data_IF_908183876258
#
_entry.id   IF_908183876258
#
_cell.length_a   1.000
_cell.length_b   1.000
_cell.length_c   1.000
_cell.angle_alpha   90.00
_cell.angle_beta   90.00
_cell.angle_gamma   90.00
#
_symmetry.space_group_name_H-M   'P 1'
#
loop_
_entity.id
_entity.type
_entity.pdbx_description
1 polymer ?
#
# COMPACT_ATOMS: atom_id res chain seq x y z
N UNK A 1 -20.66 -35.44 3.11
CA UNK A 1 -19.38 -35.65 2.85
C UNK A 1 -19.10 -34.82 1.71
N UNK A 2 -20.21 -34.38 0.76
CA UNK A 2 -19.67 -33.51 -0.46
C UNK A 2 -19.87 -31.63 0.05
N UNK A 3 -20.74 -30.98 1.11
CA UNK A 3 -20.61 -29.60 1.81
C UNK A 3 -18.97 -29.33 2.37
N UNK A 4 -18.55 -30.60 2.80
CA UNK A 4 -16.93 -30.17 3.27
C UNK A 4 -15.44 -30.06 2.06
N UNK A 5 -15.88 -30.60 1.13
CA UNK A 5 -15.02 -30.37 -0.37
C UNK A 5 -15.34 -28.84 -1.33
N UNK A 6 -16.81 -28.57 -1.41
CA UNK A 6 -16.60 -27.39 -1.92
C UNK A 6 -16.34 -26.21 -1.04
N UNK A 7 -16.40 -26.62 0.44
CA UNK A 7 -15.62 -25.12 1.51
C UNK A 7 -14.13 -25.19 0.99
N UNK A 8 -13.97 -26.50 1.13
CA UNK A 8 -12.27 -26.44 1.12
C UNK A 8 -11.75 -26.15 0.05
N UNK A 9 -12.46 -25.87 -1.60
CA UNK A 9 -11.95 -25.43 -2.49
C UNK A 9 -12.27 -23.62 -2.65
N UNK A 10 -13.22 -22.95 -2.19
CA UNK A 10 -13.30 -22.09 -1.86
C UNK A 10 -12.60 -20.87 -0.91
N UNK A 11 -12.13 -22.16 -0.06
CA UNK A 11 -10.57 -21.08 0.98
C UNK A 11 -9.68 -21.07 0.23
N UNK A 12 -9.12 -22.15 -0.61
CA UNK A 12 -7.92 -22.39 -1.46
C UNK A 12 -8.16 -20.53 -2.38
N UNK A 13 -9.05 -20.85 -2.95
CA UNK A 13 -9.60 -19.41 -3.86
C UNK A 13 -9.26 -17.96 -3.00
N UNK A 14 -9.64 -17.82 -1.97
CA UNK A 14 -9.79 -16.84 -0.96
C UNK A 14 -8.04 -16.52 -0.60
N UNK A 15 -7.12 -18.15 0.27
CA UNK A 15 -5.99 -17.50 0.77
C UNK A 15 -5.35 -17.81 -1.14
N UNK A 16 -5.61 -17.91 -2.38
CA UNK A 16 -4.59 -17.16 -2.93
C UNK A 16 -4.86 -15.54 -3.93
N UNK A 17 -6.33 -15.37 -3.64
CA UNK A 17 -6.78 -14.03 -3.41
C UNK A 17 -6.00 -12.85 -2.41
N UNK A 18 -5.42 -13.76 -1.31
CA UNK A 18 -4.80 -13.37 -0.20
C UNK A 18 -3.04 -13.00 -0.35
N UNK A 19 -2.47 -13.82 -0.97
CA UNK A 19 -1.54 -13.60 -1.57
C UNK A 19 -1.00 -12.66 -2.76
N UNK A 20 -1.53 -11.97 -3.57
CA UNK A 20 -1.53 -11.05 -4.48
C UNK A 20 -1.91 -10.92 -5.67
N UNK A 21 -3.18 -11.09 -5.67
CA UNK A 21 -4.17 -11.01 -7.02
C UNK A 21 -5.58 -9.75 -6.82
N UNK A 22 -5.25 -8.32 -6.65
CA UNK A 22 -5.92 -7.89 -7.35
C UNK A 22 -5.73 -6.94 -8.38
N UNK A 23 -6.34 -7.02 -8.90
CA UNK A 23 -6.38 -6.96 -10.74
C UNK A 23 -6.89 -5.38 -11.01
N UNK A 24 -6.21 -4.17 -11.33
CA UNK A 24 -6.67 -3.29 -12.01
C UNK A 24 -7.17 -2.87 -13.45
N UNK A 25 -7.87 -2.59 -13.59
CA UNK A 25 -8.68 -2.35 -15.06
C UNK A 25 -7.91 -0.85 -15.42
N UNK A 26 -6.87 -1.39 -16.75
CA UNK A 26 -6.31 -0.70 -18.14
C UNK A 26 -6.27 -0.55 -19.24
N UNK A 27 -7.02 0.06 -19.93
CA UNK A 27 -6.74 -0.24 -21.15
C UNK A 27 -5.67 0.58 -21.94
N UNK A 28 -4.94 -0.17 -22.52
CA UNK A 28 -3.78 -0.08 -23.56
C UNK A 28 -3.53 -0.53 -25.08
N UNK A 29 -2.83 0.04 -26.05
CA UNK A 29 -2.73 0.18 -27.50
C UNK A 29 -1.48 0.01 -27.79
N UNK A 30 -1.14 -1.04 -28.77
CA UNK A 30 0.03 -1.27 -28.96
C UNK A 30 1.36 -0.28 -29.41
N UNK A 31 2.17 0.43 -28.72
CA UNK A 31 3.28 1.04 -28.81
C UNK A 31 4.89 0.48 -28.27
N UNK A 32 5.73 0.90 -29.07
CA UNK A 32 7.20 0.40 -27.98
C UNK A 32 7.03 1.17 -26.53
N UNK A 33 6.79 -0.01 -25.13
CA UNK A 33 6.28 0.28 -24.34
C UNK A 33 7.94 0.97 -23.32
N UNK A 34 7.83 1.98 -22.81
CA UNK A 34 8.84 2.72 -21.66
C UNK A 34 9.07 1.55 -20.05
N UNK A 35 9.91 1.52 -19.72
CA UNK A 35 10.12 1.32 -18.31
C UNK A 35 8.68 1.15 -17.22
N UNK A 36 8.08 2.52 -17.71
CA UNK A 36 7.39 2.75 -16.75
C UNK A 36 6.03 2.04 -17.40
N UNK A 37 5.78 1.91 -18.33
CA UNK A 37 4.44 0.99 -18.64
C UNK A 37 4.75 -0.47 -18.64
N UNK A 38 5.89 -0.97 -18.42
CA UNK A 38 6.51 -1.78 -17.83
C UNK A 38 5.84 -2.57 -16.16
N UNK A 39 6.59 -1.28 -15.74
CA UNK A 39 6.19 -1.26 -14.36
C UNK A 39 4.83 -1.15 -13.93
N UNK A 40 3.88 -0.33 -15.08
CA UNK A 40 2.81 -0.39 -14.50
C UNK A 40 1.71 -1.76 -15.35
N UNK A 41 2.30 -2.37 -16.37
CA UNK A 41 2.11 -3.59 -16.57
C UNK A 41 2.13 -5.07 -15.80
N UNK A 42 3.16 -4.51 -15.53
CA UNK A 42 3.31 -5.98 -14.10
C UNK A 42 2.90 -5.49 -12.81
N UNK A 43 2.35 -4.54 -12.69
CA UNK A 43 1.81 -3.64 -11.53
C UNK A 43 2.52 -4.66 -10.38
N UNK A 44 1.32 -5.03 -9.58
CA UNK A 44 1.70 -5.87 -8.26
C UNK A 44 2.26 -7.05 -8.37
N UNK A 45 2.70 -7.24 -9.21
CA UNK A 45 3.89 -8.34 -9.40
C UNK A 45 5.38 -8.05 -9.48
N UNK A 46 5.32 -7.09 -9.78
CA UNK A 46 6.47 -6.01 -9.67
C UNK A 46 7.63 -5.87 -8.43
N UNK A 47 6.46 -5.95 -7.07
CA UNK A 47 6.95 -5.36 -6.07
C UNK A 47 8.52 -5.88 -5.49
N UNK A 48 8.66 -7.20 -5.83
CA UNK A 48 9.87 -7.83 -5.41
C UNK A 48 11.35 -8.02 -6.23
N UNK A 49 10.80 -6.69 -7.28
CA UNK A 49 12.00 -6.46 -8.38
C UNK A 49 12.82 -5.30 -7.98
N UNK A 50 13.97 -5.11 -8.77
CA UNK A 50 14.94 -3.79 -8.46
C UNK A 50 13.61 -2.32 -9.71
N UNK A 51 13.61 -1.54 -9.59
CA UNK A 51 13.47 -0.43 -10.64
C UNK A 51 14.38 0.72 -11.16
N UNK A 52 14.51 1.29 -12.06
CA UNK A 52 15.13 2.12 -12.70
C UNK A 52 15.45 2.94 -11.32
N UNK A 53 14.63 3.59 -10.72
CA UNK A 53 15.14 4.50 -9.57
C UNK A 53 16.11 3.80 -8.17
N UNK A 54 15.58 2.93 -8.10
CA UNK A 54 16.50 1.66 -7.30
C UNK A 54 18.31 2.13 -7.72
N UNK A 55 18.51 1.47 -9.03
CA UNK A 55 19.86 1.98 -9.83
C UNK A 55 20.35 3.46 -9.02
N UNK A 56 19.72 4.55 -9.37
CA UNK A 56 20.15 5.68 -9.12
C UNK A 56 20.51 5.76 -7.69
N UNK A 57 19.99 5.25 -6.46
CA UNK A 57 20.35 5.17 -5.52
C UNK A 57 21.30 4.20 -4.73
N UNK A 58 21.32 3.25 -5.56
CA UNK A 58 22.27 2.05 -5.36
C UNK A 58 23.97 2.91 -5.54
N UNK A 59 23.88 3.90 -6.58
CA UNK A 59 24.74 4.75 -7.18
C UNK A 59 25.02 5.72 -6.31
N UNK A 60 24.18 6.17 -5.82
CA UNK A 60 23.99 7.10 -4.83
C UNK A 60 24.98 6.92 -3.36
N UNK A 61 24.17 5.71 -3.12
CA UNK A 61 25.14 5.11 -1.85
C UNK A 61 26.89 4.62 -2.18
N UNK A 62 26.75 4.19 -2.92
CA UNK A 62 28.31 3.71 -3.64
C UNK A 62 29.67 5.07 -4.47
N UNK A 63 28.98 5.89 -4.14
CA UNK A 63 29.28 7.04 -5.04
C UNK A 63 29.97 6.51 -6.10
N UNK A 64 29.59 5.93 -7.09
CA UNK A 64 29.20 5.50 -8.51
C UNK A 64 29.65 7.19 -9.46
N UNK A 65 30.72 6.82 -10.10
CA UNK A 65 30.61 7.66 -11.61
C UNK A 65 29.54 7.18 -12.45
N UNK A 66 29.82 8.28 -13.35
CA UNK A 66 28.99 8.04 -14.45
C UNK A 66 29.20 6.36 -15.36
N UNK A 67 30.57 6.58 -15.54
CA UNK A 67 30.86 5.51 -16.02
C UNK A 67 30.09 3.76 -15.62
N UNK A 68 30.18 3.56 -14.31
CA UNK A 68 29.89 2.45 -13.22
C UNK A 68 28.27 2.80 -13.40
N UNK A 69 27.44 4.16 -13.06
CA UNK A 69 26.22 4.05 -13.51
C UNK A 69 25.83 3.49 -14.81
N UNK A 70 26.18 4.19 -15.55
CA UNK A 70 25.93 3.47 -17.16
C UNK A 70 26.12 2.18 -16.84
N UNK A 71 27.27 1.43 -17.26
CA UNK A 71 27.44 0.07 -16.73
C UNK A 71 26.07 -0.65 -15.91
N UNK A 72 25.99 -0.27 -14.75
CA UNK A 72 25.04 -0.71 -14.07
C UNK A 72 23.59 -0.62 -14.53
N UNK A 73 23.49 0.55 -15.58
CA UNK A 73 22.03 1.11 -16.17
C UNK A 73 21.87 -0.12 -17.08
N UNK A 74 22.64 -0.24 -17.99
CA UNK A 74 22.95 -1.92 -18.75
C UNK A 74 22.75 -2.59 -18.43
N UNK A 75 23.15 -3.37 -17.34
CA UNK A 75 22.81 -4.88 -16.76
C UNK A 75 21.42 -4.79 -16.14
N UNK A 76 21.04 -3.80 -15.84
CA UNK A 76 19.77 -3.42 -15.21
C UNK A 76 18.44 -3.64 -16.32
N UNK A 77 18.28 -2.82 -17.91
CA UNK A 77 18.19 -3.27 -18.59
C UNK A 77 18.08 -4.73 -19.53
N UNK A 78 19.16 -5.25 -19.22
CA UNK A 78 19.25 -7.35 -19.27
C UNK A 78 18.10 -7.71 -18.21
N UNK A 79 18.98 -8.00 -16.78
CA UNK A 79 17.84 -8.12 -15.70
C UNK A 79 16.30 -8.25 -15.86
N UNK A 80 15.82 -6.99 -16.06
CA UNK A 80 14.61 -6.26 -16.47
C UNK A 80 13.97 -6.88 -17.50
N UNK A 81 14.41 -7.22 -18.68
CA UNK A 81 13.95 -8.00 -20.04
C UNK A 81 14.11 -9.12 -19.49
N UNK A 82 15.08 -10.12 -18.92
CA UNK A 82 14.42 -11.67 -18.35
C UNK A 82 13.42 -11.09 -17.41
N UNK A 83 13.23 -10.89 -16.20
CA UNK A 83 12.17 -11.05 -15.42
C UNK A 83 11.04 -10.52 -16.29
N UNK A 84 10.73 -9.81 -17.13
CA UNK A 84 9.40 -9.64 -17.87
C UNK A 84 9.22 -11.24 -18.94
N UNK A 85 10.29 -11.67 -19.49
CA UNK A 85 10.03 -13.44 -20.04
C UNK A 85 9.58 -13.61 -19.58
N UNK A 86 10.05 -13.87 -17.42
CA UNK A 86 9.43 -15.08 -16.98
C UNK A 86 8.32 -14.39 -16.58
N UNK A 87 7.89 -13.32 -16.34
CA UNK A 87 6.11 -12.82 -16.05
C UNK A 87 5.33 -12.88 -17.02
N UNK A 88 5.83 -12.98 -18.69
CA UNK A 88 5.19 -13.07 -19.76
C UNK A 88 3.44 -13.72 -19.79
N UNK A 89 3.74 -15.40 -19.17
CA UNK A 89 2.91 -16.15 -19.01
C UNK A 89 1.96 -15.78 -17.89
N UNK A 90 1.89 -15.07 -16.89
CA UNK A 90 1.44 -14.92 -16.15
C UNK A 90 0.45 -13.32 -16.76
N UNK A 91 1.66 -12.43 -17.45
CA UNK A 91 0.22 -11.67 -18.17
C UNK A 91 -0.49 -11.76 -19.08
N UNK A 92 -0.06 -12.56 -19.75
CA UNK A 92 -1.28 -13.40 -21.09
C UNK A 92 -2.02 -14.05 -20.48
N UNK A 93 -2.13 -15.03 -19.43
CA UNK A 93 -3.11 -15.56 -18.60
C UNK A 93 -4.35 -14.50 -17.89
N UNK A 94 -3.50 -13.40 -17.18
CA UNK A 94 -4.70 -12.57 -16.93
C UNK A 94 -5.18 -11.87 -18.07
N UNK A 95 -4.74 -11.46 -19.09
CA UNK A 95 -5.46 -10.61 -20.09
C UNK A 95 -6.59 -11.82 -20.81
N UNK A 96 -6.29 -13.26 -20.73
CA UNK A 96 -7.23 -13.82 -21.15
C UNK A 96 -8.35 -13.80 -19.86
N UNK A 97 -8.58 -14.13 -18.73
CA UNK A 97 -9.49 -13.52 -17.87
C UNK A 97 -9.84 -12.36 -17.93
N UNK A 98 -9.39 -11.02 -18.28
CA UNK A 98 -10.29 -10.07 -18.68
C UNK A 98 -10.90 -10.05 -19.60
N UNK A 99 -10.51 -10.70 -21.02
CA UNK A 99 -11.27 -10.86 -22.24
C UNK A 99 -12.38 -11.67 -21.80
N UNK A 100 -12.20 -13.23 -21.04
CA UNK A 100 -13.16 -13.94 -20.75
C UNK A 100 -14.06 -12.99 -19.94
N UNK A 101 -13.87 -12.40 -18.66
CA UNK A 101 -14.99 -11.40 -18.03
C UNK A 101 -15.77 -10.42 -18.80
N UNK A 102 -14.91 -9.79 -19.70
CA UNK A 102 -15.36 -8.73 -20.19
C UNK A 102 -16.65 -9.36 -21.84
N UNK A 103 -16.56 -10.86 -21.80
CA UNK A 103 -17.21 -11.45 -23.11
C UNK A 103 -18.71 -11.98 -21.84
N UNK A 104 -18.27 -12.00 -20.77
CA UNK A 104 -19.75 -12.80 -19.53
C UNK A 104 -20.36 -11.62 -19.74
N UNK A 105 -19.64 -9.88 -19.02
CA UNK A 105 -20.36 -9.43 -19.00
C UNK A 105 -21.56 -8.69 -19.93
N UNK A 106 -20.79 -8.72 -21.20
CA UNK A 106 -21.77 -8.17 -22.41
C UNK A 106 -22.83 -8.74 -22.63
N UNK A 107 -22.80 -10.22 -22.73
CA UNK A 107 -23.38 -11.45 -22.70
C UNK A 107 -24.54 -11.26 -21.80
N UNK A 108 -24.12 -10.87 -20.35
CA UNK A 108 -25.58 -10.81 -19.37
C UNK A 108 -26.11 -9.45 -19.67
N UNK A 109 -25.44 -8.45 -19.99
CA UNK A 109 -26.51 -7.03 -20.35
C UNK A 109 -27.09 -7.28 -21.89
N UNK A 110 -26.96 -8.49 -22.60
CA UNK A 110 -27.94 -9.07 -23.25
C UNK A 110 -28.90 -9.79 -22.95
N UNK A 111 -28.68 -10.38 -22.08
CA UNK A 111 -29.90 -11.41 -21.17
C UNK A 111 -29.74 -12.99 -21.66
N UNK A 112 -28.35 -13.78 -22.25
CA UNK A 112 -28.30 -14.69 -22.38
C UNK A 112 -28.12 -15.49 -20.71
N UNK A 113 -28.68 -16.32 -20.84
CA UNK A 113 -28.83 -17.25 -19.98
C UNK A 113 -27.95 -18.26 -19.98
N UNK A 114 -27.26 -18.63 -21.41
CA UNK A 114 -26.34 -19.38 -21.21
C UNK A 114 -24.74 -18.92 -20.85
N UNK A 115 -24.42 -17.57 -20.59
CA UNK A 115 -22.93 -16.90 -20.26
C UNK A 115 -22.45 -17.17 -19.50
N UNK A 116 -23.02 -17.56 -18.09
CA UNK A 116 -22.63 -17.66 -17.14
C UNK A 116 -21.47 -19.47 -17.39
N UNK A 117 -22.26 -20.58 -17.74
CA UNK A 117 -22.04 -21.47 -18.18
C UNK A 117 -20.46 -21.62 -19.01
N UNK A 118 -20.42 -20.91 -19.94
CA UNK A 118 -19.54 -20.84 -20.98
C UNK A 118 -18.44 -19.91 -20.11
N UNK A 119 -19.11 -18.51 -19.01
CA UNK A 119 -17.68 -17.82 -18.56
C UNK A 119 -17.02 -19.32 -17.97
N UNK A 120 -17.89 -19.78 -16.84
CA UNK A 120 -17.11 -21.12 -16.25
C UNK A 120 -16.19 -22.10 -17.14
N UNK A 121 -17.10 -22.27 -17.92
CA UNK A 121 -15.95 -23.51 -18.92
C UNK A 121 -14.48 -22.30 -19.77
N UNK A 122 -14.67 -21.34 -19.94
CA UNK A 122 -13.24 -21.10 -20.63
C UNK A 122 -12.53 -20.46 -19.47
N UNK A 123 -12.82 -20.19 -17.66
CA UNK A 123 -12.27 -19.91 -16.76
C UNK A 123 -11.51 -21.29 -16.46
N UNK A 124 -12.14 -22.24 -17.08
CA UNK A 124 -11.76 -23.80 -16.26
C UNK A 124 -10.56 -24.12 -17.36
N UNK A 125 -10.89 -23.65 -19.04
CA UNK A 125 -9.62 -23.82 -19.80
C UNK A 125 -8.55 -23.18 -19.31
N UNK A 126 -8.71 -21.79 -18.70
CA UNK A 126 -7.08 -20.31 -18.48
C UNK A 126 -6.64 -21.60 -17.56
N UNK A 127 -7.51 -22.09 -16.59
CA UNK A 127 -7.28 -22.70 -15.15
C UNK A 127 -6.22 -24.14 -15.80
N UNK A 128 -6.50 -24.25 -16.15
CA UNK A 128 -5.87 -25.63 -16.91
C UNK A 128 -4.09 -25.47 -17.31
N UNK A 129 -4.31 -24.30 -18.02
CA UNK A 129 -3.08 -24.05 -18.42
C UNK A 129 -2.40 -23.51 -17.70
N UNK A 130 -2.28 -23.99 -15.85
CA UNK A 130 -1.47 -23.38 -15.07
C UNK A 130 0.21 -22.98 -15.10
N UNK A 131 -0.42 -21.75 -14.72
CA UNK A 131 1.66 -20.96 -14.90
C UNK A 131 2.16 -21.36 -13.44
N UNK A 132 3.25 -21.55 -13.50
CA UNK A 132 3.64 -22.14 -11.89
C UNK A 132 4.22 -20.95 -11.81
N UNK A 133 3.24 -20.07 -10.93
CA UNK A 133 3.65 -18.72 -10.05
C UNK A 133 5.01 -18.67 -9.76
N UNK A 134 5.18 -19.80 -8.69
CA UNK A 134 5.84 -19.47 -7.57
C UNK A 134 7.25 -20.38 -8.48
N UNK A 135 7.67 -20.75 -9.05
CA UNK A 135 8.70 -21.30 -10.10
C UNK A 135 9.10 -20.04 -10.93
N UNK A 136 8.20 -19.06 -11.50
CA UNK A 136 8.22 -17.84 -12.30
C UNK A 136 9.29 -16.87 -10.95
N UNK A 137 8.11 -16.96 -9.42
CA UNK A 137 9.26 -15.65 -8.84
C UNK A 137 10.31 -16.41 -7.82
N UNK A 138 11.04 -17.69 -7.88
CA UNK A 138 11.93 -18.13 -7.35
C UNK A 138 13.25 -18.12 -8.80
N UNK A 139 12.55 -18.09 -10.07
CA UNK A 139 13.61 -17.68 -11.29
C UNK A 139 13.58 -15.96 -11.31
N UNK A 140 13.29 -15.51 -10.67
CA UNK A 140 12.87 -13.30 -10.92
C UNK A 140 14.10 -13.10 -9.67
N UNK A 141 13.93 -13.99 -8.31
CA UNK A 141 14.67 -13.85 -7.32
C UNK A 141 16.25 -14.28 -7.94
N UNK A 142 16.55 -15.50 -8.63
CA UNK A 142 18.15 -16.09 -9.22
C UNK A 142 18.20 -14.51 -10.16
N UNK A 143 17.67 -14.52 -11.26
CA UNK A 143 17.88 -13.26 -12.04
C UNK A 143 18.41 -11.56 -11.20
N UNK A 144 17.69 -11.34 -9.89
CA UNK A 144 17.79 -10.63 -9.17
C UNK A 144 19.58 -10.76 -8.52
N UNK A 145 19.53 -11.82 -8.00
CA UNK A 145 20.95 -12.19 -7.57
C UNK A 145 21.87 -12.35 -8.63
N UNK A 146 21.29 -12.95 -9.65
CA UNK A 146 22.65 -12.54 -10.83
C UNK A 146 22.87 -11.19 -11.32
N UNK A 147 21.72 -10.24 -11.12
CA UNK A 147 22.00 -8.91 -11.34
C UNK A 147 22.43 -8.01 -10.13
N UNK A 148 22.88 -8.73 -9.03
CA UNK A 148 23.48 -7.97 -7.93
C UNK A 148 24.90 -8.55 -7.73
N UNK A 149 24.95 -9.40 -8.44
CA UNK A 149 26.74 -10.20 -8.37
C UNK A 149 27.24 -9.36 -9.25
N UNK A 150 26.57 -9.11 -10.53
CA UNK A 150 27.05 -8.18 -11.77
C UNK A 150 27.49 -7.11 -11.40
N UNK A 151 26.34 -6.29 -10.66
CA UNK A 151 27.09 -4.97 -10.42
C UNK A 151 27.91 -4.96 -9.12
N UNK A 152 28.52 -6.02 -7.96
CA UNK A 152 29.11 -6.15 -7.39
C UNK A 152 30.19 -6.30 -8.14
N UNK A 153 30.36 -7.12 -9.43
CA UNK A 153 31.82 -7.05 -10.15
C UNK A 153 32.28 -5.73 -10.64
N UNK A 154 31.52 -4.61 -10.91
CA UNK A 154 32.02 -3.35 -10.99
C UNK A 154 32.49 -2.61 -10.55
N UNK A 155 32.23 -3.09 -8.89
CA UNK A 155 32.90 -2.09 -7.81
C UNK A 155 34.00 -2.20 -7.44
N UNK A 156 34.84 -0.81 -7.18
CA UNK A 156 35.47 -1.21 -6.42
C UNK A 156 36.21 -1.23 -4.93
N UNK A 157 37.65 -1.74 -4.59
CA UNK A 157 37.26 -2.38 -3.11
C UNK A 157 36.44 -1.21 -1.89
N UNK A 158 36.78 0.05 -1.96
CA UNK A 158 36.08 0.93 -1.33
C UNK A 158 34.13 0.98 -1.44
N UNK A 159 34.22 0.78 -2.34
CA UNK A 159 32.48 0.78 -2.82
C UNK A 159 32.05 -0.70 -2.32
N UNK A 160 33.15 -1.94 -2.40
CA UNK A 160 32.51 -3.02 -1.97
C UNK A 160 32.20 -2.83 -0.52
N UNK A 161 33.48 -2.43 0.11
CA UNK A 161 33.23 -1.87 1.63
C UNK A 161 31.94 -1.50 2.37
N UNK A 162 31.20 -0.54 0.91
CA UNK A 162 29.97 -0.02 1.71
C UNK A 162 28.82 -0.79 0.96
N UNK A 163 28.79 -2.24 1.01
CA UNK A 163 27.87 -3.01 -0.19
C UNK A 163 26.83 -3.63 1.35
N UNK A 164 27.40 -3.59 2.18
CA UNK A 164 26.14 -3.88 3.20
C UNK A 164 25.14 -2.91 3.43
N UNK A 165 25.47 -1.62 2.96
CA UNK A 165 24.28 -0.43 3.46
C UNK A 165 23.21 -0.65 2.26
N UNK A 166 24.48 -1.09 0.98
CA UNK A 166 22.97 -1.21 0.10
C UNK A 166 21.91 -2.22 0.13
N UNK A 167 22.59 -3.53 0.80
CA UNK A 167 21.76 -4.58 0.89
C UNK A 167 20.38 -4.36 1.61
N UNK A 168 21.08 -3.54 3.00
CA UNK A 168 20.03 -3.16 3.90
C UNK A 168 18.99 -2.27 4.10
N UNK A 169 19.37 -1.10 2.44
CA UNK A 169 18.56 -0.28 1.76
C UNK A 169 17.92 -0.95 0.70
N UNK A 170 18.16 -2.39 0.04
CA UNK A 170 17.59 -3.13 -0.67
C UNK A 170 16.09 -3.92 -0.49
N UNK A 171 16.76 -4.57 0.75
CA UNK A 171 15.89 -5.42 1.78
C UNK A 171 14.81 -4.27 2.29
N UNK A 172 14.66 -3.13 2.56
CA UNK A 172 13.96 -2.12 3.49
C UNK A 172 12.70 -1.84 1.94
N UNK A 173 13.60 -1.87 0.67
CA UNK A 173 12.70 -1.06 -0.40
C UNK A 173 11.67 -2.27 -0.98
N UNK A 174 12.16 -3.32 -1.21
CA UNK A 174 11.86 -4.75 -1.35
C UNK A 174 10.40 -5.24 -0.83
N UNK A 175 11.55 -5.24 0.55
CA UNK A 175 10.09 -5.82 1.90
C UNK A 175 8.94 -5.14 2.25
N UNK A 176 8.58 -4.13 1.13
CA UNK A 176 7.07 -3.64 1.27
C UNK A 176 5.96 -4.32 1.45
N UNK A 177 6.21 -5.87 2.71
CA UNK A 177 5.43 -6.59 2.46
C UNK A 177 4.69 -6.63 3.89
N UNK A 178 3.67 -6.17 3.30
CA UNK A 178 2.64 -6.48 4.32
C UNK A 178 1.59 -7.31 4.35
N UNK A 179 2.53 -8.65 4.68
CA UNK A 179 1.94 -9.74 5.17
C UNK A 179 0.90 -10.20 6.27
N UNK A 180 0.69 -8.85 7.18
CA UNK A 180 0.25 -8.61 8.26
C UNK A 180 -0.57 -7.35 8.21
N UNK A 181 -1.53 -6.91 7.86
CA UNK A 181 -2.00 -5.42 8.00
C UNK A 181 -1.84 -4.28 9.63
N UNK A 182 -0.96 -4.62 9.84
CA UNK A 182 0.12 -3.77 11.30
C UNK A 182 0.31 -2.14 10.51
N UNK A 183 -0.69 -1.40 12.19
CA UNK A 183 0.10 -0.28 11.82
C UNK A 183 1.56 -0.44 12.03
N UNK A 184 2.00 0.84 11.25
CA UNK A 184 3.31 0.86 11.50
C UNK A 184 4.76 0.01 11.13
N UNK A 185 4.10 -1.24 10.34
CA UNK A 185 5.27 -2.24 10.10
C UNK A 185 5.88 -1.85 9.20
N UNK A 186 5.15 -0.65 7.71
CA UNK A 186 5.82 -0.27 6.76
C UNK A 186 6.70 0.93 6.61
N UNK A 187 6.53 1.27 7.61
CA UNK A 187 7.49 2.84 8.22
C UNK A 187 8.54 2.76 8.13
N UNK A 188 9.89 2.96 6.92
CA UNK A 188 10.75 3.43 6.94
C UNK A 188 11.55 4.68 7.54
N UNK A 189 12.00 4.65 8.86
CA UNK A 189 12.16 6.37 9.30
C UNK A 189 13.27 7.22 8.68
N UNK A 190 14.38 6.19 8.05
CA UNK A 190 15.32 6.63 7.25
C UNK A 190 14.80 7.59 6.03
N UNK A 191 14.15 7.08 5.54
CA UNK A 191 12.89 8.08 3.97
C UNK A 191 11.86 8.74 4.48
N UNK A 192 11.14 8.70 5.99
CA UNK A 192 10.61 9.75 6.56
C UNK A 192 11.62 10.55 6.91
N UNK A 193 12.94 10.47 7.44
CA UNK A 193 13.88 11.74 7.65
C UNK A 193 13.93 12.33 6.40
N UNK A 194 14.61 12.24 4.90
CA UNK A 194 14.30 12.54 3.80
C UNK A 194 13.45 13.37 3.61
N UNK A 195 12.18 13.01 3.84
CA UNK A 195 11.08 13.38 3.25
C UNK A 195 10.56 14.94 3.64
N UNK A 196 10.91 14.75 5.33
CA UNK A 196 10.76 15.96 5.65
C UNK A 196 12.12 16.60 6.46
N UNK A 197 13.01 16.53 5.32
CA UNK A 197 13.98 17.23 5.30
C UNK A 197 15.30 17.16 6.56
N UNK A 198 15.21 16.44 7.59
CA UNK A 198 15.72 16.30 8.61
C UNK A 198 17.65 16.77 8.53
N UNK A 199 17.65 17.74 8.99
CA UNK A 199 19.41 18.12 9.42
C UNK A 199 20.52 17.34 9.95
N UNK A 200 20.16 16.21 9.41
CA UNK A 200 21.55 14.89 10.02
C UNK A 200 22.80 15.85 9.80
N UNK A 201 23.11 16.49 10.91
CA UNK A 201 25.00 16.76 11.28
C UNK A 201 25.57 15.59 11.23
N UNK A 202 27.06 15.39 10.35
CA UNK A 202 27.50 14.13 10.77
C UNK A 202 27.93 13.68 11.73
N UNK A 203 28.23 12.93 12.81
CA UNK A 203 28.92 12.57 13.75
C UNK A 203 27.99 12.88 15.19
N UNK A 204 26.54 13.24 14.92
CA UNK A 204 25.56 13.75 15.55
C UNK A 204 24.70 12.49 16.35
N UNK A 205 24.16 12.30 17.62
CA UNK A 205 23.49 11.41 17.95
C UNK A 205 21.99 10.80 17.35
N UNK A 206 21.72 11.75 16.72
CA UNK A 206 20.46 11.47 15.03
C UNK A 206 21.14 10.47 14.70
N UNK A 207 22.52 10.35 14.03
CA UNK A 207 23.02 9.98 13.23
C UNK A 207 23.67 8.75 13.85
N UNK A 208 23.96 8.39 14.74
CA UNK A 208 24.40 6.86 15.59
C UNK A 208 22.63 6.46 16.16
N UNK A 209 21.87 7.18 16.33
CA UNK A 209 20.45 6.64 16.39
C UNK A 209 19.51 5.47 14.74
N UNK A 210 20.35 6.39 14.04
CA UNK A 210 19.40 6.32 12.57
C UNK A 210 20.33 4.57 11.81
N UNK A 211 21.52 4.72 12.87
CA UNK A 211 22.42 3.69 12.35
C UNK A 211 22.17 2.14 13.28
N UNK A 212 22.18 2.86 14.05
CA UNK A 212 21.14 1.76 15.19
C UNK A 212 19.62 1.39 14.57
N UNK A 213 18.95 2.15 14.46
CA UNK A 213 17.62 2.21 13.94
C UNK A 213 17.80 0.87 12.39
N UNK A 214 18.68 1.08 11.42
CA UNK A 214 18.85 0.38 10.13
C UNK A 214 19.29 -1.03 10.74
N UNK A 215 20.55 -0.94 11.39
CA UNK A 215 21.07 -2.29 11.95
C UNK A 215 19.85 -3.49 12.53
N UNK A 216 19.13 -2.80 13.22
CA UNK A 216 17.90 -3.70 14.14
C UNK A 216 16.60 -3.73 13.29
N UNK A 217 16.26 -3.10 12.53
CA UNK A 217 14.89 -3.31 11.30
C UNK A 217 15.58 -4.58 10.25
N UNK A 218 17.00 -4.22 10.07
CA UNK A 218 17.79 -4.89 8.51
C UNK A 218 17.56 -6.57 9.61
N UNK A 219 18.03 -6.84 10.82
CA UNK A 219 18.76 -8.50 11.29
C UNK A 219 16.83 -8.61 11.68
N UNK A 220 15.81 -8.32 11.74
CA UNK A 220 14.50 -8.54 11.56
C UNK A 220 14.07 -8.69 10.20
N UNK A 221 14.05 -7.97 8.97
CA UNK A 221 13.84 -8.11 7.81
C UNK A 221 14.73 -9.06 6.94
N UNK A 222 16.17 -9.62 7.60
CA UNK A 222 17.03 -10.86 7.06
C UNK A 222 15.81 -11.83 7.69
N UNK A 223 15.23 -12.03 8.37
CA UNK A 223 14.34 -13.14 9.10
C UNK A 223 13.04 -13.45 8.23
N UNK A 224 12.70 -12.20 7.99
CA UNK A 224 11.46 -12.40 7.25
C UNK A 224 11.76 -12.73 5.63
N UNK A 225 12.86 -12.27 5.45
CA UNK A 225 12.98 -13.20 4.24
C UNK A 225 13.38 -13.98 4.00
N UNK A 226 14.23 -15.07 5.16
CA UNK A 226 14.33 -16.28 5.27
C UNK A 226 12.90 -17.17 5.10
N UNK A 227 11.59 -16.18 5.90
CA UNK A 227 10.85 -16.89 5.88
C UNK A 227 9.54 -17.20 4.75
N UNK A 228 9.71 -16.24 3.74
CA UNK A 228 9.40 -15.54 2.42
C UNK A 228 9.99 -17.32 1.95
N UNK A 229 11.49 -17.66 1.56
CA UNK A 229 12.00 -18.28 0.68
C UNK A 229 11.40 -19.58 1.53
N UNK A 230 11.09 -20.21 2.60
CA UNK A 230 10.63 -21.18 3.21
C UNK A 230 9.14 -21.55 2.23
N UNK A 231 8.27 -20.22 2.50
CA UNK A 231 6.68 -20.31 1.99
C UNK A 231 6.94 -20.57 0.31
N UNK A 232 7.99 -19.79 -0.42
CA UNK A 232 8.10 -20.40 -1.34
C UNK A 232 8.61 -21.55 -2.24
N UNK A 233 9.32 -22.55 -0.98
CA UNK A 233 9.96 -23.61 -1.53
C UNK A 233 8.22 -24.69 -1.04
N UNK A 234 7.21 -24.18 -0.50
CA UNK A 234 6.24 -24.98 -0.38
C UNK A 234 5.62 -25.40 -1.74
N UNK A 235 5.52 -26.90 -1.77
CA UNK A 235 4.56 -27.36 -3.08
C UNK A 235 2.98 -26.89 -3.11
N UNK A 236 2.84 -25.86 -4.12
CA UNK A 236 1.59 -25.51 -4.04
C UNK A 236 0.16 -26.56 -5.07
N UNK A 237 0.80 -27.56 -5.08
CA UNK A 237 -0.26 -28.75 -5.40
C UNK A 237 -0.07 -29.94 -4.00
N UNK A 238 0.25 -29.85 -3.17
CA UNK A 238 0.35 -30.68 -2.00
C UNK A 238 0.33 -29.44 -0.57
N UNK A 239 -0.57 -28.85 -0.65
CA UNK A 239 -0.65 -27.88 0.80
C UNK A 239 -0.77 -28.44 1.76
N UNK A 240 0.36 -28.14 2.54
CA UNK A 240 0.50 -28.41 4.17
C UNK A 240 0.14 -27.67 4.90
N UNK A 241 -1.21 -27.77 5.05
CA UNK A 241 -2.08 -27.04 6.31
C UNK A 241 -1.23 -26.24 7.62
N UNK A 242 -0.53 -27.32 7.95
CA UNK A 242 0.33 -27.31 9.44
C UNK A 242 1.37 -25.99 8.83
N UNK A 243 2.34 -26.38 8.10
CA UNK A 243 3.44 -25.90 7.88
C UNK A 243 2.84 -24.26 7.31
N UNK A 244 1.56 -24.22 6.80
CA UNK A 244 1.24 -22.91 6.11
C UNK A 244 0.54 -22.03 7.78
N UNK A 245 0.12 -22.90 8.32
CA UNK A 245 -0.19 -22.09 9.85
C UNK A 245 1.17 -21.64 10.66
N UNK A 246 2.35 -23.11 10.56
CA UNK A 246 3.22 -21.89 11.12
C UNK A 246 4.31 -20.89 10.78
N UNK A 247 4.18 -21.37 8.94
CA UNK A 247 4.62 -19.91 8.44
C UNK A 247 3.88 -18.40 8.86
N UNK A 248 2.48 -18.47 9.13
CA UNK A 248 1.78 -17.59 9.13
C UNK A 248 2.24 -16.80 10.54
N UNK A 249 2.03 -18.09 11.16
CA UNK A 249 2.30 -17.57 13.02
C UNK A 249 3.52 -16.86 13.26
N UNK A 250 4.44 -17.89 12.13
CA UNK A 250 5.73 -17.09 12.07
C UNK A 250 5.94 -15.61 11.57
N UNK A 251 5.15 -15.16 10.64
CA UNK A 251 4.79 -13.86 10.07
C UNK A 251 4.90 -13.34 11.21
N UNK A 252 3.13 -12.94 11.74
CA UNK A 252 2.48 -12.31 12.60
C UNK A 252 3.62 -11.91 13.87
N UNK A 253 4.30 -13.02 14.38
CA UNK A 253 5.64 -12.51 15.34
C UNK A 253 6.25 -12.33 15.04
N UNK A 254 7.00 -11.75 13.38
CA UNK A 254 8.42 -11.03 12.97
C UNK A 254 7.41 -9.75 12.50
N UNK A 255 6.47 -9.74 12.08
CA UNK A 255 5.74 -8.44 12.01
C UNK A 255 5.55 -7.31 13.02
N UNK A 256 4.92 -8.67 14.59
CA UNK A 256 5.17 -7.32 15.68
C UNK A 256 6.27 -7.22 15.65
N UNK A 257 7.70 -7.67 15.63
CA UNK A 257 8.66 -7.55 16.05
C UNK A 257 9.68 -6.49 15.32
N UNK A 258 9.10 -6.22 14.46
CA UNK A 258 9.45 -5.36 13.16
C UNK A 258 8.61 -3.91 13.64
N UNK A 259 7.08 -3.80 13.42
CA UNK A 259 6.30 -2.98 14.42
C UNK A 259 7.07 -2.10 15.52
N UNK A 260 7.53 -2.92 16.40
CA UNK A 260 7.85 -2.60 17.81
C UNK A 260 9.30 -1.86 17.60
N UNK A 261 10.15 -2.69 16.61
CA UNK A 261 11.55 -1.75 16.60
C UNK A 261 11.13 0.01 15.89
N UNK A 262 10.57 -0.43 14.69
CA UNK A 262 9.87 0.96 14.26
C UNK A 262 9.14 2.17 15.21
N UNK A 263 8.50 1.56 15.99
CA UNK A 263 7.71 2.50 17.40
C UNK A 263 9.26 3.13 18.13
N UNK A 264 9.62 2.48 18.59
CA UNK A 264 10.76 2.48 19.56
C UNK A 264 11.65 3.75 19.27
N UNK A 265 12.40 3.09 17.57
CA UNK A 265 13.18 4.30 17.39
C UNK A 265 12.59 5.49 16.34
N UNK A 266 11.47 5.52 16.02
CA UNK A 266 10.50 6.84 16.39
C UNK A 266 10.20 7.81 17.65
N UNK A 267 10.45 7.44 18.55
CA UNK A 267 10.51 7.82 19.50
C UNK A 267 12.08 8.02 19.95
N UNK A 268 12.87 7.89 20.07
CA UNK A 268 14.48 7.78 19.70
C UNK A 268 14.74 9.39 19.26
N UNK A 269 14.64 8.80 17.68
CA UNK A 269 14.67 10.07 16.74
C UNK A 269 14.17 11.28 17.35
N UNK A 270 12.73 11.49 17.66
CA UNK A 270 12.35 12.51 18.22
C UNK A 270 12.66 13.50 18.83
N UNK A 271 13.59 12.58 20.03
CA UNK A 271 14.36 13.23 21.29
C UNK A 271 15.64 13.75 20.62
N UNK A 272 15.59 13.25 20.21
CA UNK A 272 17.17 14.17 19.27
C UNK A 272 16.88 14.89 18.70
N UNK A 273 15.87 15.68 18.02
CA UNK A 273 15.47 16.20 16.86
C UNK A 273 15.63 17.40 17.37
N UNK A 274 15.37 18.72 17.22
CA UNK A 274 15.70 19.71 17.38
C UNK A 274 13.78 20.09 17.43
N UNK A 275 13.61 21.01 18.59
CA UNK A 275 11.88 21.36 18.96
C UNK A 275 11.24 21.67 17.39
N UNK A 276 11.63 22.53 16.88
CA UNK A 276 11.26 23.16 15.23
C UNK A 276 10.81 21.99 14.60
N UNK A 277 11.31 20.79 14.47
CA UNK A 277 11.40 19.85 13.47
C UNK A 277 10.57 18.19 13.92
N UNK A 278 10.46 18.35 15.39
CA UNK A 278 9.62 17.51 16.28
C UNK A 278 7.97 17.10 16.08
N UNK A 279 7.20 17.89 15.40
CA UNK A 279 6.00 18.07 14.83
C UNK A 279 6.05 17.40 13.75
N UNK A 280 6.66 18.10 13.16
CA UNK A 280 6.69 17.72 10.76
C UNK A 280 6.92 16.23 10.69
N UNK A 281 8.44 15.70 11.70
CA UNK A 281 8.83 14.27 11.70
C UNK A 281 7.58 13.31 12.50
N UNK A 282 7.22 13.71 13.40
CA UNK A 282 5.62 12.85 14.05
C UNK A 282 4.66 13.09 12.73
N UNK A 283 4.37 14.05 12.70
CA UNK A 283 3.20 14.10 11.31
C UNK A 283 3.61 13.04 10.10
N UNK A 284 4.51 12.97 9.91
CA UNK A 284 5.11 12.41 8.54
C UNK A 284 4.85 10.67 9.15
N UNK A 285 5.73 10.20 10.01
CA UNK A 285 5.83 8.92 10.74
C UNK A 285 4.24 8.42 11.16
N UNK A 286 3.20 9.45 11.65
CA UNK A 286 2.08 9.08 11.68
C UNK A 286 1.64 8.78 10.47
N UNK A 287 1.53 9.53 9.58
CA UNK A 287 0.69 9.54 8.17
C UNK A 287 1.11 7.93 7.54
N UNK A 288 2.30 7.59 7.43
CA UNK A 288 2.39 6.50 6.74
C UNK A 288 2.59 5.16 8.23
N UNK A 289 2.44 5.50 9.55
CA UNK A 289 2.41 4.26 10.32
C UNK A 289 0.37 3.76 9.81
N UNK A 290 0.02 4.78 9.55
CA UNK A 290 -1.63 4.68 9.75
C UNK A 290 -2.30 5.29 8.74
N UNK A 291 -2.08 5.20 7.20
CA UNK A 291 -2.37 6.23 6.46
C UNK A 291 -4.02 6.27 6.43
N UNK A 292 -4.84 5.54 6.60
CA UNK A 292 -6.48 5.44 6.76
C UNK A 292 -6.63 6.31 7.66
N UNK A 293 -6.00 6.11 9.23
CA UNK A 293 -6.29 7.23 9.99
C UNK A 293 -6.18 8.75 9.90
N UNK A 294 -4.95 8.42 9.49
CA UNK A 294 -4.11 10.52 9.07
C UNK A 294 -4.20 11.13 7.75
N UNK A 295 -5.16 10.07 7.09
CA UNK A 295 -5.65 10.40 5.53
C UNK A 295 -6.31 12.18 5.93
N UNK A 296 -6.13 12.84 5.13
CA UNK A 296 -6.72 14.21 5.04
C UNK A 296 -8.11 13.96 4.45
N UNK A 297 -9.20 14.78 5.57
CA UNK A 297 -10.22 14.21 5.16
C UNK A 297 -10.83 15.23 3.96
N UNK A 298 -12.19 15.08 3.55
CA UNK A 298 -12.83 15.78 2.78
C UNK A 298 -13.24 17.54 3.15
N UNK A 299 -13.32 17.28 4.45
CA UNK A 299 -13.58 18.66 5.29
C UNK A 299 -12.25 19.65 5.35
N UNK A 300 -11.28 18.61 5.40
CA UNK A 300 -10.26 19.85 5.33
C UNK A 300 -9.90 20.13 4.52
N UNK A 301 -9.99 19.29 2.95
CA UNK A 301 -9.70 19.59 1.90
C UNK A 301 -10.58 20.73 1.26
N UNK A 302 -11.85 20.41 1.99
CA UNK A 302 -12.49 21.87 1.30
C UNK A 302 -12.58 22.98 2.26
N UNK A 303 -12.15 22.82 3.29
CA UNK A 303 -11.65 24.58 3.92
C UNK A 303 -10.06 24.75 3.63
N UNK A 304 -9.24 24.03 3.08
CA UNK A 304 -7.92 24.90 2.23
C UNK A 304 -8.19 25.12 1.04
N UNK A 305 -9.32 24.61 0.39
CA UNK A 305 -10.37 25.21 -0.94
C UNK A 305 -10.92 26.79 -0.63
N UNK A 306 -11.21 26.28 0.10
CA UNK A 306 -12.29 27.94 0.83
C UNK A 306 -11.46 28.85 0.76
N UNK A 307 -10.27 28.38 1.77
CA UNK A 307 -9.34 29.70 2.16
C UNK A 307 -7.83 30.18 0.62
N UNK A 308 -8.39 29.07 0.15
CA UNK A 308 -7.94 29.81 -1.70
C UNK A 308 -8.44 30.47 -2.52
N UNK A 309 -9.87 30.88 -2.01
CA UNK A 309 -10.75 31.46 -2.83
C UNK A 309 -10.70 33.24 -2.78
N UNK A 310 -10.31 34.14 -3.61
CA UNK A 310 -9.63 35.43 -3.93
C UNK A 310 -11.00 36.24 -3.74
N UNK A 311 -12.20 35.97 -3.26
CA UNK A 311 -13.68 36.39 -3.26
C UNK A 311 -14.19 36.60 -1.44
N UNK A 312 -13.47 35.85 -1.09
CA UNK A 312 -13.55 35.89 0.80
C UNK A 312 -13.16 37.36 1.14
N UNK A 313 -14.16 38.11 2.01
CA UNK A 313 -13.77 38.80 2.61
C UNK A 313 -13.23 38.86 4.01
N UNK A 314 -12.41 40.01 4.62
CA UNK A 314 -11.37 39.58 5.80
C UNK A 314 -12.06 38.57 7.04
N UNK A 315 -13.59 38.80 7.09
CA UNK A 315 -14.00 38.40 8.18
C UNK A 315 -14.17 36.98 8.03
N UNK A 316 -15.07 36.48 6.62
CA UNK A 316 -14.83 35.24 6.40
C UNK A 316 -13.62 34.52 6.63
N UNK A 317 -12.30 35.19 5.74
CA UNK A 317 -11.24 34.51 5.99
C UNK A 317 -10.88 34.31 7.09
N UNK A 318 -10.72 35.20 8.10
CA UNK A 318 -10.53 34.96 9.55
C UNK A 318 -11.53 33.67 10.31
N UNK A 319 -12.58 33.90 10.00
CA UNK A 319 -13.79 32.82 10.60
C UNK A 319 -12.69 31.52 10.07
N UNK A 320 -12.98 31.60 8.65
CA UNK A 320 -12.17 29.96 8.08
C UNK A 320 -11.13 29.59 8.76
N UNK A 321 -9.91 30.24 8.84
CA UNK A 321 -8.77 29.81 9.66
C UNK A 321 -8.92 29.92 10.92
N UNK A 322 -9.69 30.09 11.75
CA UNK A 322 -10.24 30.02 13.03
C UNK A 322 -11.12 28.27 13.08
N UNK A 323 -11.97 27.93 11.74
CA UNK A 323 -12.63 26.84 11.67
C UNK A 323 -11.59 25.87 11.91
N UNK A 324 -10.14 25.80 10.86
CA UNK A 324 -9.98 24.74 10.83
C UNK A 324 -8.38 25.26 11.64
N UNK A 325 -8.24 25.71 12.70
CA UNK A 325 -7.49 25.75 13.95
C UNK A 325 -8.03 24.52 14.74
N UNK A 326 -9.25 24.71 14.96
CA UNK A 326 -10.16 24.09 15.81
C UNK A 326 -10.43 22.83 15.57
N UNK A 327 -10.72 22.70 13.95
CA UNK A 327 -10.93 20.78 13.41
C UNK A 327 -9.35 20.45 13.44
N UNK A 328 -8.21 20.80 13.48
CA UNK A 328 -6.93 20.53 13.15
C UNK A 328 -6.26 19.85 14.54
N UNK A 329 -7.22 20.62 15.29
CA UNK A 329 -7.07 20.09 16.94
C UNK A 329 -8.11 18.71 17.24
N UNK A 330 -9.05 19.27 16.99
CA UNK A 330 -10.19 17.97 16.86
C UNK A 330 -9.93 16.65 16.18
N UNK A 331 -9.38 16.71 15.50
CA UNK A 331 -9.60 15.43 14.42
C UNK A 331 -7.92 14.74 14.80
N UNK A 332 -7.12 15.63 15.01
CA UNK A 332 -6.01 15.36 15.84
C UNK A 332 -6.13 14.48 17.14
N UNK A 333 -7.18 14.72 18.03
CA UNK A 333 -7.70 14.05 19.37
C UNK A 333 -7.99 12.77 18.81
N UNK A 334 -9.05 12.90 18.02
CA UNK A 334 -10.00 11.86 17.29
C UNK A 334 -9.20 10.36 16.53
N UNK A 335 -7.95 11.09 15.97
CA UNK A 335 -7.07 10.20 15.52
C UNK A 335 -5.97 9.54 15.89
N UNK A 336 -5.85 10.11 17.24
CA UNK A 336 -4.31 9.66 18.26
C UNK A 336 -5.70 8.59 19.15
N UNK A 337 -7.19 8.93 19.21
CA UNK A 337 -7.74 8.03 19.72
C UNK A 337 -8.28 6.43 19.34
N UNK A 338 -8.25 6.73 17.70
CA UNK A 338 -8.56 5.59 16.78
C UNK A 338 -7.53 5.09 16.94
N UNK A 339 -6.22 5.41 16.59
CA UNK A 339 -5.04 4.83 16.42
C UNK A 339 -4.61 4.23 17.32
N UNK A 340 -5.02 4.23 18.52
CA UNK A 340 -4.92 3.89 20.23
C UNK A 340 -5.97 2.29 19.80
N UNK A 341 -6.84 2.46 19.63
CA UNK A 341 -7.92 1.25 19.74
C UNK A 341 -7.79 -0.11 18.57
N UNK A 342 -6.78 0.90 17.27
CA UNK A 342 -6.45 -0.16 15.93
C UNK A 342 -4.71 -0.81 16.62
N UNK A 343 -4.40 -0.15 17.44
CA UNK A 343 -2.95 -0.75 18.22
C UNK A 343 -3.69 -1.67 18.86
N UNK A 344 -4.55 -1.47 19.44
CA UNK A 344 -5.45 -2.44 20.79
C UNK A 344 -5.52 -3.84 19.84
N UNK A 345 -6.82 -3.77 19.05
CA UNK A 345 -6.93 -4.91 18.48
C UNK A 345 -5.93 -5.68 17.59
N UNK A 346 -4.82 -5.18 17.38
CA UNK A 346 -3.88 -5.87 16.66
C UNK A 346 -2.42 -6.29 17.70
N UNK A 347 -2.16 -6.00 18.81
CA UNK A 347 -2.00 -7.20 20.21
C UNK A 347 -2.22 -8.06 20.23
N UNK A 348 -4.20 -8.13 20.09
CA UNK A 348 -4.19 -9.44 20.27
C UNK A 348 -4.60 -10.40 19.08
N UNK A 349 -3.55 -9.94 18.12
CA UNK A 349 -3.84 -10.70 16.56
C UNK A 349 -2.91 -12.11 16.97
N UNK A 350 -3.86 -13.05 16.40
CA UNK A 350 -3.27 -14.31 16.23
C UNK A 350 -4.04 -14.67 14.86
N UNK A 351 -3.45 -15.74 14.83
CA UNK A 351 -4.07 -16.64 13.44
C UNK A 351 -5.55 -16.93 13.82
N UNK A 352 -5.81 -17.26 14.93
CA UNK A 352 -7.29 -17.23 14.96
C UNK A 352 -7.95 -16.05 15.10
N UNK A 353 -7.99 -14.97 15.23
CA UNK A 353 -8.17 -13.94 15.11
C UNK A 353 -7.98 -13.20 13.29
N UNK A 354 -7.39 -13.26 13.11
CA UNK A 354 -7.43 -13.16 11.44
C UNK A 354 -8.25 -14.08 10.72
N UNK A 355 -8.18 -15.41 11.32
CA UNK A 355 -9.48 -16.37 10.84
C UNK A 355 -10.90 -15.77 11.01
N UNK A 356 -10.89 -15.24 11.88
CA UNK A 356 -12.49 -14.73 12.46
C UNK A 356 -12.91 -13.14 11.97
N UNK A 357 -12.02 -12.55 11.63
CA UNK A 357 -11.59 -10.90 10.90
C UNK A 357 -12.59 -10.90 9.89
N UNK A 358 -12.76 -11.95 8.92
CA UNK A 358 -13.32 -11.93 7.91
C UNK A 358 -14.92 -11.75 8.57
N UNK A 359 -15.36 -11.53 9.30
CA UNK A 359 -16.83 -12.40 10.15
C UNK A 359 -17.56 -11.03 10.79
N UNK A 360 -17.00 -10.45 11.76
CA UNK A 360 -17.22 -8.95 12.12
C UNK A 360 -16.27 -8.14 12.71
N UNK A 361 -16.54 -6.97 12.78
CA UNK A 361 -15.89 -5.74 12.81
C UNK A 361 -16.12 -5.57 14.16
N UNK A 362 -14.71 -5.15 14.74
CA UNK A 362 -14.15 -4.61 16.27
C UNK A 362 -15.08 -3.37 16.54
N UNK A 363 -16.37 -3.31 17.17
CA UNK A 363 -17.50 -2.16 17.83
C UNK A 363 -16.20 -1.17 18.34
N UNK A 364 -15.29 -1.23 18.63
CA UNK A 364 -14.25 -0.16 19.71
C UNK A 364 -13.54 0.54 18.22
N UNK A 365 -13.50 -0.27 17.16
CA UNK A 365 -13.01 0.85 16.15
C UNK A 365 -13.96 1.56 14.78
N UNK A 366 -15.45 0.61 14.88
CA UNK A 366 -16.20 1.94 14.24
C UNK A 366 -16.84 2.86 14.90
N UNK A 367 -16.51 2.83 16.70
CA UNK A 367 -16.96 3.92 17.46
C UNK A 367 -16.07 4.68 16.96
N UNK A 368 -14.30 4.87 17.17
CA UNK A 368 -13.70 6.08 16.91
C UNK A 368 -14.07 6.38 15.31
N UNK A 369 -13.83 5.52 14.37
CA UNK A 369 -14.55 6.06 12.82
C UNK A 369 -15.43 6.73 13.22
N UNK A 370 -16.43 6.37 13.84
CA UNK A 370 -17.63 7.05 14.40
C UNK A 370 -17.81 9.04 14.37
N UNK A 371 -17.10 8.98 15.63
CA UNK A 371 -16.34 9.92 16.35
C UNK A 371 -15.46 11.04 14.96
N UNK A 372 -15.05 10.50 14.10
CA UNK A 372 -14.31 11.34 13.15
C UNK A 372 -15.39 12.00 12.28
N UNK A 373 -16.46 11.03 11.95
CA UNK A 373 -16.88 11.41 11.12
C UNK A 373 -18.15 12.00 11.56
N UNK A 374 -18.16 12.33 12.77
CA UNK A 374 -18.98 13.10 13.18
C UNK A 374 -18.55 14.53 13.46
N UNK A 375 -17.36 14.38 14.01
CA UNK A 375 -16.60 15.75 13.56
C UNK A 375 -16.08 16.96 12.23
N UNK A 376 -16.08 15.53 11.16
CA UNK A 376 -16.07 16.10 9.87
C UNK A 376 -16.89 16.98 9.84
N UNK A 377 -18.40 16.11 9.52
CA UNK A 377 -19.95 16.82 9.33
C UNK A 377 -20.21 17.66 9.92
N UNK A 378 -19.92 17.80 11.42
CA UNK A 378 -19.48 18.96 12.15
C UNK A 378 -19.20 20.21 11.32
N UNK A 379 -17.77 20.16 11.32
CA UNK A 379 -16.83 21.42 10.63
C UNK A 379 -17.35 21.66 9.48
N UNK A 380 -17.63 20.78 8.14
CA UNK A 380 -18.20 20.97 7.00
C UNK A 380 -19.45 21.41 7.18
N UNK A 381 -20.79 21.31 7.96
CA UNK A 381 -21.59 22.24 8.61
C UNK A 381 -21.13 23.74 8.27
N UNK A 382 -20.12 23.98 9.57
CA UNK A 382 -20.18 25.42 9.80
C UNK A 382 -19.07 25.85 8.50
N UNK A 383 -18.35 25.08 7.64
CA UNK A 383 -17.86 25.84 6.98
C UNK A 383 -18.68 26.43 5.85
N UNK A 384 -20.03 25.40 5.41
CA UNK A 384 -20.96 25.83 4.60
C UNK A 384 -21.61 27.18 4.93
N UNK A 385 -22.35 27.26 6.53
CA UNK A 385 -22.52 28.32 6.84
C UNK A 385 -21.76 30.01 6.63
N UNK A 386 -20.28 29.66 6.70
CA UNK A 386 -19.45 30.81 6.33
C UNK A 386 -19.42 31.14 4.67
N UNK A 387 -19.96 30.48 3.56
CA UNK A 387 -19.70 30.58 2.48
C UNK A 387 -21.17 31.21 1.65
N UNK A 388 -21.23 32.24 0.78
CA UNK A 388 -22.65 31.64 -0.28
C UNK A 388 -22.23 30.75 -0.92
N UNK A 389 -23.58 30.24 -1.88
CA UNK A 389 -23.61 29.21 -2.82
C UNK A 389 -22.87 29.53 -3.71
N UNK A 390 -21.95 30.49 -4.38
CA UNK A 390 -21.40 30.18 -5.56
C UNK A 390 -19.88 29.69 -4.70
N UNK A 391 -19.37 30.09 -3.84
CA UNK A 391 -18.54 29.26 -3.02
C UNK A 391 -18.67 27.98 -2.57
N UNK A 392 -19.77 27.66 -2.51
CA UNK A 392 -19.86 26.17 -2.04
C UNK A 392 -19.88 25.26 -2.82
N UNK A 393 -20.48 25.70 -4.01
CA UNK A 393 -20.43 25.39 -5.51
C UNK A 393 -19.12 24.81 -6.00
N UNK A 394 -17.93 25.44 -5.73
CA UNK A 394 -16.39 25.31 -5.96
C UNK A 394 -15.87 24.51 -5.03
N UNK A 395 -16.22 24.10 -3.71
CA UNK A 395 -15.88 23.21 -2.95
C UNK A 395 -15.34 21.52 -3.52
N UNK A 396 -14.87 20.89 -2.76
CA UNK A 396 -14.76 19.89 -3.51
C UNK A 396 -15.98 19.13 -3.12
N UNK A 397 -16.54 17.99 -3.91
CA UNK A 397 -17.52 17.41 -3.25
C UNK A 397 -17.42 16.49 -2.11
N UNK A 398 -17.87 16.16 -1.45
CA UNK A 398 -17.61 15.15 -0.29
C UNK A 398 -17.71 14.23 -0.82
N UNK A 399 -16.80 13.27 -0.73
CA UNK A 399 -17.06 11.33 -0.98
C UNK A 399 -18.02 11.01 -0.25
N UNK A 400 -18.97 10.33 -0.28
CA UNK A 400 -19.68 9.51 0.38
C UNK A 400 -19.72 8.74 0.89
N UNK A 401 -18.66 8.27 2.12
CA UNK A 401 -18.54 7.23 2.81
C UNK A 401 -17.29 6.42 2.50
N UNK A 402 -17.02 6.56 1.52
CA UNK A 402 -15.70 5.97 0.67
C UNK A 402 -14.01 6.64 1.58
N UNK A 403 -14.64 7.53 2.26
CA UNK A 403 -13.24 8.19 2.61
C UNK A 403 -12.84 7.41 4.50
N UNK A 404 -13.53 6.56 4.65
CA UNK A 404 -13.62 6.35 5.86
C UNK A 404 -13.85 4.40 5.47
N UNK A 405 -14.69 3.75 5.03
CA UNK A 405 -14.82 2.31 4.94
C UNK A 405 -13.48 0.90 3.79
N UNK A 406 -12.51 1.50 3.53
CA UNK A 406 -11.45 1.56 2.45
C UNK A 406 -10.72 0.53 2.62
N UNK A 407 -10.70 0.02 4.63
CA UNK A 407 -10.44 -1.02 4.70
C UNK A 407 -10.18 -2.54 3.96
N UNK A 408 -11.51 -2.85 3.69
CA UNK A 408 -11.35 -3.89 3.16
C UNK A 408 -12.68 -4.30 1.87
N UNK A 409 -13.66 -3.16 1.23
CA UNK A 409 -14.58 -2.93 0.39
C UNK A 409 -15.06 -2.44 -1.05
N UNK A 410 -14.02 -3.33 -1.61
CA UNK A 410 -13.82 -2.78 -2.94
C UNK A 410 -15.76 -3.32 -3.67
N UNK A 411 -15.94 -4.48 -2.97
CA UNK A 411 -17.79 -4.24 -3.61
C UNK A 411 -18.91 -2.90 -3.60
N UNK A 412 -18.42 -2.26 -2.71
CA UNK A 412 -19.39 -0.73 -2.78
C UNK A 412 -18.38 0.40 -4.47
N UNK A 413 -18.02 -0.27 -5.46
CA UNK A 413 -17.89 0.68 -6.11
C UNK A 413 -19.08 -0.15 -7.20
N UNK A 414 -20.13 -0.78 -6.97
CA UNK A 414 -21.95 -0.36 -7.79
C UNK A 414 -22.53 0.15 -7.21
N UNK A 415 -22.38 0.58 -5.64
CA UNK A 415 -23.23 1.28 -5.02
C UNK A 415 -22.90 2.52 -5.26
N UNK A 416 -22.13 3.12 -5.63
CA UNK A 416 -21.63 4.68 -6.07
C UNK A 416 -22.20 5.14 -7.57
N UNK A 417 -22.17 4.37 -8.33
CA UNK A 417 -23.27 4.82 -9.40
C UNK A 417 -24.78 4.58 -9.17
N UNK A 418 -25.28 3.46 -8.28
CA UNK A 418 -27.09 3.65 -8.00
C UNK A 418 -27.17 5.02 -7.16
N UNK A 419 -26.24 5.69 -5.84
CA UNK A 419 -26.20 6.97 -5.77
C UNK A 419 -26.30 8.09 -6.77
N UNK A 420 -25.21 7.95 -7.56
CA UNK A 420 -25.14 8.73 -8.76
C UNK A 420 -26.86 9.25 -9.47
N UNK A 421 -27.31 7.86 -9.79
CA UNK A 421 -28.81 7.95 -10.04
C UNK A 421 -29.78 8.32 -9.21
N UNK A 422 -29.71 8.13 -7.77
CA UNK A 422 -30.76 9.11 -7.07
C UNK A 422 -30.43 10.43 -6.47
N UNK A 423 -29.23 11.12 -7.31
CA UNK A 423 -29.17 12.45 -7.04
C UNK A 423 -29.70 13.57 -8.33
N UNK A 424 -31.05 12.83 -9.00
CA UNK A 424 -31.69 13.84 -9.93
C UNK A 424 -32.65 14.85 -8.73
N UNK A 425 -32.18 16.16 -9.71
CA UNK A 425 -32.86 17.39 -8.69
C UNK A 425 -34.38 16.88 -9.00
N UNK A 426 -34.75 17.19 -8.10
CA UNK A 426 -36.40 17.19 -7.75
C UNK A 426 -36.86 18.63 -8.77
N UNK A 427 -37.58 18.14 -9.98
CA UNK A 427 -38.51 19.21 -10.50
C UNK A 427 -38.62 20.31 -9.84
N UNK A 428 -38.42 21.08 -9.72
CA UNK A 428 -39.02 22.59 -9.09
C UNK A 428 -40.46 22.41 -9.47
N UNK A 429 -41.50 22.21 -9.23
CA UNK A 429 -43.15 22.18 -8.96
C UNK A 429 -43.41 23.56 -9.08
N UNK A 430 -43.81 24.13 -10.55
CA UNK A 430 -44.26 25.42 -10.89
C UNK A 430 -45.61 25.03 -10.14
N UNK A 431 -45.99 26.38 -9.91
CA UNK A 431 -47.37 26.79 -9.41
C UNK A 431 -48.48 27.37 -10.71
#
# INVERSE_FOLDING_TARGET
MNRGIERGRMWLVVLFALLGFCVPTVCYAQQSMTDDELDAEMGELSFMTFRAKHVDQVASLLHMDEAQKDAVLSLFKGYRSQVRALYQPVLDQQKAYKEVAAKYQERVEKGDETAFAEYQADIEKIQLDQVDFQQIQRDAFAAQDTFIEDVQLLLDEKQLGAWDRVERWHRRIIMDINFVPLTWLTVDLIDVGRAVELQVEPESELDDVMLRYEKELDTSMVKVWELIHVGMEMDPAEPDMAQQMEIMGTAISLSKALKEVNKRYSSLIERTLPESQREMFLTEVHKRAAPWVYRSSSTERAMEKALSFTDLNSDQAENIRSLQDRYLKEIKIANDKWLRVVEATEKELSIETMMYMFGDEDESVSDAIDVKRQIDAQFRQQLMDQLNDDQIARLPQAFPDMEYNQRFDESNYESAEEAAVLAEPVPAGGG
#
